data_IF_008321314715
#
_entry.id   IF_008321314715
#
_cell.length_a   1.000
_cell.length_b   1.000
_cell.length_c   1.000
_cell.angle_alpha   90.00
_cell.angle_beta   90.00
_cell.angle_gamma   90.00
#
_symmetry.space_group_name_H-M   'P 1'
#
loop_
_entity.id
_entity.type
_entity.pdbx_description
1 polymer ?
#
# COMPACT_ATOMS: atom_id res chain seq x y z
N UNK A 1 -21.49 31.33 -10.69
CA UNK A 1 -21.04 30.53 -11.66
C UNK A 1 -19.62 30.62 -11.69
N UNK A 2 -19.01 29.82 -11.35
CA UNK A 2 -17.30 29.62 -11.88
C UNK A 2 -16.90 29.21 -13.19
N UNK A 3 -17.13 29.79 -14.11
CA UNK A 3 -16.60 29.34 -15.71
C UNK A 3 -15.63 28.22 -15.61
N UNK A 4 -16.55 26.99 -15.94
CA UNK A 4 -15.16 25.42 -16.34
C UNK A 4 -14.75 25.98 -17.24
N UNK A 5 -13.27 25.93 -17.74
CA UNK A 5 -12.75 25.97 -18.56
C UNK A 5 -12.51 24.78 -18.82
N UNK A 6 -13.02 24.48 -20.66
CA UNK A 6 -13.00 23.47 -21.19
C UNK A 6 -11.88 23.31 -21.83
N UNK A 7 -10.71 22.75 -21.74
CA UNK A 7 -9.81 22.60 -22.93
C UNK A 7 -10.05 21.78 -24.26
N UNK A 8 -9.94 22.66 -25.26
CA UNK A 8 -10.40 22.31 -26.49
C UNK A 8 -9.30 20.95 -27.16
N UNK A 9 -8.32 20.99 -26.88
CA UNK A 9 -7.33 19.92 -27.03
C UNK A 9 -7.47 18.92 -25.96
N UNK A 10 -8.30 18.44 -25.48
CA UNK A 10 -8.40 17.11 -24.07
C UNK A 10 -8.25 15.71 -25.19
N UNK A 11 -9.29 15.87 -26.03
CA UNK A 11 -9.22 14.94 -26.88
C UNK A 11 -7.83 14.63 -27.57
N UNK A 12 -7.00 15.63 -28.13
CA UNK A 12 -5.97 15.06 -28.41
C UNK A 12 -4.51 14.74 -27.73
N UNK A 13 -4.92 15.61 -26.26
CA UNK A 13 -3.96 14.86 -25.05
C UNK A 13 -4.25 13.79 -24.58
N UNK A 14 -5.43 13.11 -24.89
CA UNK A 14 -6.46 11.66 -24.00
C UNK A 14 -5.17 10.46 -24.23
N UNK A 15 -4.26 10.64 -25.22
CA UNK A 15 -3.79 9.01 -25.46
C UNK A 15 -2.56 9.10 -24.60
N UNK A 16 -2.26 10.44 -23.98
CA UNK A 16 -0.69 10.95 -23.01
C UNK A 16 -1.04 10.38 -21.82
N UNK A 17 -2.74 10.35 -21.31
CA UNK A 17 -3.27 9.57 -20.25
C UNK A 17 -3.52 8.58 -20.19
N UNK A 18 -2.65 8.19 -20.59
CA UNK A 18 -2.52 6.27 -19.71
C UNK A 18 -3.08 5.97 -18.32
N UNK A 19 -3.77 4.44 -18.30
CA UNK A 19 -4.08 4.31 -17.01
C UNK A 19 -2.86 3.90 -16.20
N UNK A 20 -2.05 3.02 -17.04
CA UNK A 20 -0.53 2.52 -16.45
C UNK A 20 0.37 3.66 -15.65
N UNK A 21 0.25 4.97 -16.42
CA UNK A 21 0.92 5.86 -15.72
C UNK A 21 0.23 6.92 -14.59
N UNK A 22 -0.85 6.53 -14.14
CA UNK A 22 -1.31 7.54 -13.42
C UNK A 22 -0.63 7.36 -12.05
N UNK A 23 -0.85 8.24 -11.16
CA UNK A 23 -0.18 8.26 -9.38
C UNK A 23 -0.75 7.27 -8.73
N UNK A 24 -1.96 7.09 -8.83
CA UNK A 24 -2.56 6.10 -8.27
C UNK A 24 -1.70 4.30 -8.48
N UNK A 25 -1.48 3.92 -9.75
CA UNK A 25 -0.81 2.94 -10.13
C UNK A 25 0.75 2.61 -9.67
N UNK A 26 1.53 4.19 -9.79
CA UNK A 26 2.88 4.17 -9.51
C UNK A 26 2.46 4.29 -7.35
N UNK A 27 1.21 4.63 -6.98
CA UNK A 27 1.67 4.19 -5.30
C UNK A 27 1.29 3.22 -5.54
N UNK A 28 0.75 2.55 -5.88
CA UNK A 28 0.02 1.01 -5.17
C UNK A 28 1.21 -0.17 -5.08
N UNK A 29 2.57 0.60 -6.11
CA UNK A 29 3.42 -0.43 -6.82
C UNK A 29 4.95 0.22 -5.52
N UNK A 30 4.46 1.61 -4.91
CA UNK A 30 6.09 1.38 -4.32
C UNK A 30 6.22 0.99 -2.98
N UNK A 31 5.59 -0.26 -2.34
CA UNK A 31 5.73 -1.70 -1.97
C UNK A 31 5.57 -2.17 -1.99
N UNK A 32 6.37 -3.33 -2.92
CA UNK A 32 6.38 -4.78 -3.31
C UNK A 32 6.71 -5.49 -2.49
N UNK A 33 5.66 -6.20 -1.59
CA UNK A 33 5.89 -7.21 -0.78
C UNK A 33 5.81 -6.75 0.97
N UNK A 34 5.29 -5.87 0.89
CA UNK A 34 4.91 -4.61 2.33
C UNK A 34 3.83 -5.63 3.53
N UNK A 35 2.77 -6.06 1.86
CA UNK A 35 1.90 -7.01 2.85
C UNK A 35 2.26 -8.23 3.44
N UNK A 36 3.71 -9.13 3.09
CA UNK A 36 3.85 -10.14 3.40
C UNK A 36 4.97 -9.69 4.86
N UNK A 37 5.65 -8.56 4.46
CA UNK A 37 6.64 -8.43 5.66
C UNK A 37 5.76 -7.89 6.81
N UNK A 38 4.61 -7.18 6.55
CA UNK A 38 3.56 -6.52 7.71
C UNK A 38 3.16 -7.98 8.43
N UNK A 39 2.47 -8.83 7.77
CA UNK A 39 1.79 -10.11 7.85
C UNK A 39 2.87 -10.83 8.74
N UNK A 40 3.88 -11.17 8.31
CA UNK A 40 4.64 -11.97 9.00
C UNK A 40 5.31 -11.50 10.64
N UNK A 41 5.71 -9.85 10.75
CA UNK A 41 5.89 -9.14 11.50
C UNK A 41 4.96 -9.41 12.62
N UNK A 42 3.59 -9.07 12.43
CA UNK A 42 2.82 -8.85 13.20
C UNK A 42 2.37 -10.61 13.83
N UNK A 43 2.52 -11.45 12.66
CA UNK A 43 2.49 -13.23 13.68
C UNK A 43 3.41 -13.48 14.08
N UNK A 44 4.68 -12.60 14.02
CA UNK A 44 6.03 -12.74 14.84
C UNK A 44 5.85 -12.23 16.53
N UNK A 45 5.19 -10.89 16.52
CA UNK A 45 4.92 -10.08 17.50
C UNK A 45 3.08 -10.55 18.04
N UNK A 46 2.77 -11.14 17.38
CA UNK A 46 1.34 -12.41 18.23
C UNK A 46 1.95 -13.44 19.16
N UNK A 47 3.18 -14.38 18.42
CA UNK A 47 3.90 -14.93 18.78
C UNK A 47 4.46 -14.94 20.37
N UNK A 48 5.67 -13.92 20.00
CA UNK A 48 6.44 -13.41 20.87
C UNK A 48 5.76 -12.76 21.94
N UNK A 49 5.08 -11.82 22.13
CA UNK A 49 4.33 -11.07 23.25
C UNK A 49 3.34 -11.69 23.77
N UNK A 50 2.37 -12.59 23.24
CA UNK A 50 1.15 -13.20 23.71
C UNK A 50 1.23 -14.90 23.94
N UNK A 51 2.21 -15.66 23.22
CA UNK A 51 1.99 -16.78 23.04
C UNK A 51 3.47 -17.51 24.01
N UNK A 52 4.51 -17.17 23.82
CA UNK A 52 5.84 -16.78 23.89
C UNK A 52 6.12 -16.89 25.21
N UNK A 53 6.10 -15.25 25.58
CA UNK A 53 5.71 -14.50 26.88
C UNK A 53 4.44 -15.21 28.28
N UNK A 54 3.77 -15.96 27.78
CA UNK A 54 2.97 -16.94 28.37
C UNK A 54 3.49 -18.37 28.40
N UNK A 55 4.66 -18.60 28.78
CA UNK A 55 5.15 -19.75 29.07
C UNK A 55 5.57 -19.54 29.93
N UNK A 56 5.46 -20.11 31.47
CA UNK A 56 6.13 -19.51 32.49
C UNK A 56 7.60 -20.84 31.97
N UNK A 57 8.50 -20.36 32.20
CA UNK A 57 10.05 -20.57 32.63
C UNK A 57 10.25 -21.59 33.58
N UNK A 58 10.02 -22.13 33.29
CA UNK A 58 10.24 -23.62 34.11
C UNK A 58 11.79 -23.76 33.84
N UNK A 59 12.87 -22.74 34.05
CA UNK A 59 14.06 -22.69 34.41
C UNK A 59 14.77 -22.73 35.61
N UNK A 60 15.23 -23.25 36.76
CA UNK A 60 15.50 -23.90 37.65
C UNK A 60 14.04 -23.54 38.95
#
# INVERSE_FOLDING_TARGET
>A
MTQLYRDPWAKREAWRKSPIFQNKSMFRNLFPGFGWGLGAFTLYVIYDDFIAAKKPSSHH
#
